data_IF_259650261760
#
_entry.id   IF_259650261760
#
_cell.length_a   1.000
_cell.length_b   1.000
_cell.length_c   1.000
_cell.angle_alpha   90.00
_cell.angle_beta   90.00
_cell.angle_gamma   90.00
#
_symmetry.space_group_name_H-M   'P 1'
#
loop_
_entity.id
_entity.type
_entity.pdbx_description
1 polymer ?
#
# COMPACT_ATOMS: atom_id res chain seq x y z
N UNK A 1 30.31 -38.90 -38.39
CA UNK A 1 29.28 -37.98 -39.09
C UNK A 1 28.71 -37.45 -37.69
N UNK A 2 29.25 -36.45 -36.77
CA UNK A 2 28.66 -35.59 -36.06
C UNK A 2 27.30 -34.74 -36.24
N UNK A 3 26.11 -35.15 -35.84
CA UNK A 3 25.10 -34.06 -35.90
C UNK A 3 24.98 -33.20 -35.00
N UNK A 4 24.87 -31.51 -35.01
CA UNK A 4 24.62 -30.56 -33.59
C UNK A 4 23.31 -30.47 -33.52
N UNK A 5 22.93 -31.28 -32.16
CA UNK A 5 21.38 -30.91 -31.59
C UNK A 5 21.21 -29.40 -31.38
N UNK A 6 20.67 -28.62 -32.28
CA UNK A 6 20.34 -27.31 -32.03
C UNK A 6 18.97 -27.36 -31.14
N UNK A 7 19.23 -26.90 -29.79
CA UNK A 7 18.27 -26.83 -28.88
C UNK A 7 18.02 -25.35 -28.43
N UNK A 8 16.88 -24.90 -29.90
CA UNK A 8 16.25 -23.75 -29.79
C UNK A 8 15.02 -23.31 -28.69
N UNK A 9 14.88 -23.65 -27.51
CA UNK A 9 14.13 -23.29 -26.44
C UNK A 9 13.74 -21.76 -26.72
N UNK A 10 12.81 -21.49 -27.85
CA UNK A 10 12.52 -20.20 -27.62
C UNK A 10 11.28 -20.24 -26.71
N UNK A 11 11.63 -19.39 -25.16
CA UNK A 11 11.10 -18.87 -24.66
C UNK A 11 10.44 -17.93 -25.10
N UNK A 12 8.94 -18.27 -25.35
CA UNK A 12 8.23 -17.29 -25.83
C UNK A 12 8.06 -15.56 -23.92
N UNK A 13 8.72 -15.08 -24.13
CA UNK A 13 8.33 -14.11 -23.61
C UNK A 13 7.05 -13.55 -23.38
N UNK A 14 5.90 -13.49 -23.01
CA UNK A 14 4.79 -12.86 -23.03
C UNK A 14 5.13 -11.22 -22.73
N UNK A 15 5.30 -10.82 -23.19
CA UNK A 15 5.58 -8.99 -23.15
C UNK A 15 3.61 -8.85 -23.59
N UNK A 16 3.14 -9.02 -22.04
CA UNK A 16 1.94 -8.17 -22.29
C UNK A 16 2.09 -6.35 -21.52
N UNK A 17 2.30 -6.09 -22.76
CA UNK A 17 2.27 -4.66 -22.94
C UNK A 17 1.15 -3.88 -23.57
N UNK A 18 0.13 -3.95 -22.27
CA UNK A 18 -1.26 -3.63 -22.80
C UNK A 18 -1.19 -1.87 -22.37
N UNK A 19 -0.62 -1.01 -23.82
CA UNK A 19 -0.96 0.71 -23.57
C UNK A 19 -1.93 0.63 -23.94
N UNK A 20 -2.64 0.53 -21.93
CA UNK A 20 -4.08 1.10 -21.95
C UNK A 20 -4.03 2.96 -22.44
N UNK A 21 -4.60 3.31 -23.56
CA UNK A 21 -4.86 4.61 -23.10
C UNK A 21 -6.16 4.98 -22.46
N UNK A 22 -5.64 5.47 -21.43
CA UNK A 22 -6.56 5.99 -20.62
C UNK A 22 -6.34 7.69 -20.59
N UNK A 23 -7.63 7.29 -21.66
CA UNK A 23 -7.88 9.02 -21.76
C UNK A 23 -9.32 9.19 -21.88
N UNK A 24 -9.73 9.65 -20.29
CA UNK A 24 -10.84 10.83 -20.19
C UNK A 24 -10.91 10.45 -18.66
N UNK A 25 -10.86 12.13 -18.15
CA UNK A 25 -11.17 12.05 -17.17
C UNK A 25 -10.01 11.97 -15.83
N UNK A 26 -8.51 12.42 -15.63
CA UNK A 26 -8.21 12.29 -14.09
C UNK A 26 -8.79 13.75 -14.23
N UNK A 27 -9.86 13.68 -13.57
CA UNK A 27 -11.13 15.27 -13.53
C UNK A 27 -10.26 15.29 -11.68
N UNK A 28 -9.74 16.67 -11.83
CA UNK A 28 -9.71 16.66 -10.49
C UNK A 28 -11.43 17.07 -10.30
N UNK A 29 -11.03 16.27 -8.93
CA UNK A 29 -12.43 16.17 -7.95
C UNK A 29 -12.85 17.33 -7.34
N UNK A 30 -13.94 17.99 -7.29
CA UNK A 30 -14.37 18.64 -6.05
C UNK A 30 -13.96 18.69 -4.76
N UNK A 31 -13.96 19.62 -3.89
CA UNK A 31 -13.63 19.45 -2.21
C UNK A 31 -15.08 18.72 -1.91
N UNK A 32 -15.59 17.66 -1.42
CA UNK A 32 -17.15 17.29 -0.99
C UNK A 32 -16.94 16.93 0.65
N UNK A 33 -17.96 17.52 1.22
CA UNK A 33 -18.37 17.26 2.42
C UNK A 33 -17.52 17.90 3.50
N UNK A 34 -16.34 16.82 4.66
CA UNK A 34 -15.50 17.09 5.45
C UNK A 34 -14.27 17.59 5.04
N UNK A 35 -14.24 17.25 3.71
CA UNK A 35 -13.16 17.33 2.61
C UNK A 35 -12.76 18.10 2.02
N UNK A 36 -12.80 19.71 2.35
CA UNK A 36 -12.39 20.80 1.88
C UNK A 36 -10.80 20.82 1.65
N UNK A 37 -9.28 20.33 2.73
CA UNK A 37 -8.49 21.10 2.53
C UNK A 37 -7.48 19.40 2.34
N UNK A 38 -6.90 19.52 1.70
CA UNK A 38 -5.95 18.23 1.74
C UNK A 38 -5.31 17.59 2.75
N UNK A 39 -4.82 18.51 3.75
CA UNK A 39 -4.48 18.03 5.00
C UNK A 39 -5.59 17.25 5.56
N UNK A 40 -6.67 17.57 5.85
CA UNK A 40 -8.10 16.48 6.20
C UNK A 40 -8.11 15.54 5.43
N UNK A 41 -8.13 15.53 4.15
CA UNK A 41 -8.42 14.70 3.44
C UNK A 41 -7.35 13.64 3.62
N UNK A 42 -5.79 14.07 3.37
CA UNK A 42 -4.62 13.08 3.74
C UNK A 42 -4.53 12.48 5.28
N UNK A 43 -5.13 13.09 6.57
CA UNK A 43 -5.24 12.40 7.40
C UNK A 43 -6.12 11.40 7.46
N UNK A 44 -7.52 12.28 6.69
CA UNK A 44 -8.44 10.53 6.68
C UNK A 44 -8.03 9.12 6.17
N UNK A 45 -7.25 9.16 4.93
CA UNK A 45 -6.46 8.05 4.51
C UNK A 45 -5.34 7.38 5.53
N UNK A 46 -5.36 7.65 6.19
CA UNK A 46 -4.32 7.06 7.29
C UNK A 46 -2.63 7.00 6.86
N UNK A 47 -2.27 5.92 7.63
CA UNK A 47 -0.52 5.85 7.17
C UNK A 47 0.21 6.80 7.67
N UNK A 48 -0.14 7.44 8.36
CA UNK A 48 0.90 9.32 8.30
C UNK A 48 1.08 9.40 6.69
N UNK A 49 0.18 9.56 6.05
CA UNK A 49 0.41 10.36 4.55
C UNK A 49 0.42 11.87 4.72
N UNK A 50 -0.42 12.71 5.67
CA UNK A 50 -0.26 14.05 5.99
C UNK A 50 1.08 14.24 6.14
N UNK A 51 1.86 13.67 7.06
CA UNK A 51 3.24 13.97 6.93
C UNK A 51 4.17 13.66 5.79
N UNK A 52 3.96 12.60 4.77
CA UNK A 52 4.50 12.42 4.30
C UNK A 52 4.25 12.99 2.42
N UNK A 53 3.48 13.84 2.54
CA UNK A 53 3.21 14.03 0.88
C UNK A 53 2.41 15.86 1.14
N UNK A 54 3.44 16.41 1.01
CA UNK A 54 4.00 17.72 1.33
C UNK A 54 3.25 18.76 0.34
N UNK A 55 2.42 18.07 -0.46
CA UNK A 55 1.20 19.23 -1.07
C UNK A 55 -0.22 19.31 -0.54
N UNK A 56 0.09 20.49 -1.11
CA UNK A 56 -1.20 21.79 -0.08
C UNK A 56 -1.92 21.99 -0.83
N UNK A 57 -1.86 21.88 -2.39
CA UNK A 57 -2.58 22.23 -3.48
C UNK A 57 -3.83 21.21 -3.54
N UNK A 58 -5.01 21.64 -3.44
CA UNK A 58 -5.86 20.28 -4.03
C UNK A 58 -6.03 19.91 -5.53
N UNK A 59 -5.60 20.67 -6.24
CA UNK A 59 -5.84 20.36 -7.47
C UNK A 59 -4.58 19.81 -7.85
N UNK A 60 -3.11 20.10 -7.27
CA UNK A 60 -2.05 19.52 -7.50
C UNK A 60 -2.11 17.85 -7.18
N UNK A 61 -2.40 17.83 -6.01
CA UNK A 61 -2.54 16.71 -5.56
C UNK A 61 -3.39 15.33 -6.08
N UNK A 62 -4.45 15.74 -6.72
CA UNK A 62 -5.23 15.05 -7.81
C UNK A 62 -4.45 14.72 -9.16
N UNK A 63 -3.91 15.99 -9.66
CA UNK A 63 -3.20 16.04 -10.51
C UNK A 63 -1.52 14.97 -10.74
N UNK A 64 -1.10 14.64 -9.75
CA UNK A 64 0.16 14.60 -9.67
C UNK A 64 -0.09 12.65 -10.15
N UNK A 65 1.14 12.33 -10.70
CA UNK A 65 1.52 11.30 -10.99
C UNK A 65 2.31 10.33 -9.83
N UNK A 66 2.66 9.16 -9.64
CA UNK A 66 3.66 8.44 -9.43
C UNK A 66 4.98 8.86 -8.82
N UNK A 67 5.48 9.55 -10.24
CA UNK A 67 6.56 10.02 -10.44
C UNK A 67 7.13 11.02 -9.58
N UNK A 68 5.98 11.81 -9.91
CA UNK A 68 6.19 13.35 -8.98
C UNK A 68 6.12 13.18 -7.30
N UNK A 69 5.36 11.78 -7.02
CA UNK A 69 5.17 11.93 -5.87
C UNK A 69 7.08 11.36 -5.37
N UNK A 70 7.23 10.05 -6.48
CA UNK A 70 8.91 9.38 -5.98
C UNK A 70 9.75 10.80 -5.80
N UNK A 71 9.46 12.28 -6.67
CA UNK A 71 10.44 13.27 -6.56
C UNK A 71 10.48 13.67 -4.93
N UNK A 72 9.58 13.87 -4.37
CA UNK A 72 9.08 13.88 -2.73
C UNK A 72 9.50 13.33 -2.22
N UNK A 73 9.46 12.21 -2.19
CA UNK A 73 10.59 11.35 -1.81
C UNK A 73 9.86 10.14 -0.84
N UNK A 74 8.68 10.11 -1.31
CA UNK A 74 7.95 8.78 -1.10
C UNK A 74 7.86 7.52 -1.23
N UNK A 75 7.96 6.72 -0.11
CA UNK A 75 8.05 5.49 -0.68
C UNK A 75 7.27 4.53 -1.41
N UNK A 76 7.84 3.55 -2.61
CA UNK A 76 6.62 3.24 -3.47
C UNK A 76 5.58 2.14 -2.87
N UNK A 77 5.36 2.02 -1.67
CA UNK A 77 3.96 1.65 -0.96
C UNK A 77 3.39 2.58 -0.56
N UNK A 78 3.68 3.87 -0.37
CA UNK A 78 2.62 5.06 -0.04
C UNK A 78 2.58 5.67 -0.82
N UNK A 79 3.34 5.67 -2.23
CA UNK A 79 3.10 6.19 -2.99
C UNK A 79 1.90 5.33 -4.03
N UNK A 80 1.69 3.85 -3.84
CA UNK A 80 0.21 3.00 -4.43
C UNK A 80 -0.55 3.00 -3.43
N UNK A 81 -0.45 3.13 -2.49
CA UNK A 81 -1.41 3.47 -1.34
C UNK A 81 -2.42 4.87 -1.81
N UNK A 82 -1.19 5.88 -1.38
CA UNK A 82 -2.24 7.21 -1.65
C UNK A 82 -2.89 7.34 -3.45
N UNK A 83 -2.53 7.09 -4.23
CA UNK A 83 -3.21 6.87 -5.97
C UNK A 83 -3.97 5.75 -5.51
N UNK A 84 -4.40 4.85 -5.10
CA UNK A 84 -5.41 3.74 -4.91
C UNK A 84 -6.87 4.59 -3.96
N UNK A 85 -6.17 5.20 -2.96
CA UNK A 85 -7.20 5.94 -2.20
C UNK A 85 -7.97 7.42 -3.22
N UNK A 86 -6.53 7.99 -3.70
CA UNK A 86 -7.14 9.09 -4.41
C UNK A 86 -8.11 8.89 -5.51
N UNK A 87 -8.34 7.31 -6.16
CA UNK A 87 -9.16 6.58 -7.00
C UNK A 87 -10.54 5.96 -6.37
N UNK A 88 -10.19 5.83 -5.07
CA UNK A 88 -11.56 5.54 -5.02
C UNK A 88 -12.51 6.91 -4.26
N UNK A 89 -11.70 7.69 -4.00
CA UNK A 89 -12.24 9.44 -3.62
C UNK A 89 -12.96 9.74 -4.87
N UNK A 90 -12.39 9.54 -5.93
CA UNK A 90 -13.15 9.75 -7.36
C UNK A 90 -14.12 9.13 -7.76
N UNK A 91 -14.23 7.57 -7.46
CA UNK A 91 -15.35 6.90 -7.55
C UNK A 91 -16.18 7.24 -6.69
N UNK A 92 -16.23 8.26 -5.88
CA UNK A 92 -17.15 8.82 -4.90
C UNK A 92 -17.59 8.00 -3.56
N UNK A 93 -16.52 6.95 -3.71
CA UNK A 93 -16.76 6.76 -1.87
C UNK A 93 -15.84 7.47 -0.81
N UNK A 94 -16.41 7.23 0.21
CA UNK A 94 -15.74 8.05 1.36
C UNK A 94 -14.16 7.22 2.32
N UNK A 95 -13.47 8.00 2.75
CA UNK A 95 -12.35 7.47 3.26
C UNK A 95 -12.43 7.10 3.87
N UNK A 96 -13.93 6.96 5.16
CA UNK A 96 -13.98 6.03 6.24
C UNK A 96 -14.03 4.62 5.79
N UNK A 97 -14.83 4.45 4.91
CA UNK A 97 -14.91 3.21 4.20
C UNK A 97 -13.93 2.24 3.41
N UNK A 98 -12.79 2.82 3.21
CA UNK A 98 -11.83 2.18 2.62
C UNK A 98 -10.64 2.33 2.90
N UNK A 99 -9.83 3.75 3.45
CA UNK A 99 -8.46 3.77 4.74
C UNK A 99 -8.48 2.69 5.69
N UNK A 100 -7.02 2.41 5.32
CA UNK A 100 -6.80 1.41 6.55
C UNK A 100 -5.40 1.60 7.16
N UNK A 101 -5.11 1.96 8.40
CA UNK A 101 -3.94 2.18 8.99
C UNK A 101 -3.16 0.43 8.81
N UNK A 102 -1.86 0.84 8.56
CA UNK A 102 -0.86 -0.16 8.84
C UNK A 102 -0.87 -0.94 9.71
N UNK A 103 -0.99 -2.49 9.41
CA UNK A 103 -1.32 -3.54 10.41
C UNK A 103 -0.20 -3.73 11.47
N UNK A 104 -0.27 -3.44 12.46
CA UNK A 104 0.76 -3.53 13.56
C UNK A 104 1.87 -4.50 13.40
N UNK A 105 2.93 -4.07 13.75
CA UNK A 105 3.70 -5.42 13.96
C UNK A 105 3.42 -6.61 14.64
N UNK A 106 3.94 -7.80 14.09
CA UNK A 106 3.59 -8.57 14.84
C UNK A 106 4.54 -8.69 15.69
N UNK A 107 4.36 -8.73 17.33
CA UNK A 107 4.60 -9.32 18.27
C UNK A 107 5.15 -10.34 18.43
N UNK A 108 4.26 -11.54 18.30
CA UNK A 108 4.75 -12.98 18.51
C UNK A 108 4.37 -13.58 17.17
N UNK A 109 5.67 -14.40 16.81
CA UNK A 109 5.22 -15.22 16.07
C UNK A 109 5.62 -16.60 16.20
N UNK A 110 4.61 -17.53 14.89
CA UNK A 110 4.47 -18.52 15.07
C UNK A 110 5.73 -20.06 15.04
N UNK A 111 6.42 -19.66 13.98
CA UNK A 111 7.77 -20.88 13.82
C UNK A 111 8.94 -20.40 14.79
N UNK A 112 8.83 -19.32 15.76
CA UNK A 112 10.36 -18.82 16.70
C UNK A 112 9.95 -19.89 18.26
N UNK A 113 11.33 -19.10 18.87
CA UNK A 113 11.55 -19.65 20.28
C UNK A 113 9.80 -19.89 20.53
N UNK A 114 9.39 -21.06 22.01
CA UNK A 114 8.98 -21.16 22.61
C UNK A 114 7.88 -20.08 23.14
N UNK A 115 8.63 -19.82 23.86
CA UNK A 115 8.30 -18.13 24.48
C UNK A 115 9.13 -17.05 24.11
N UNK A 116 8.13 -15.94 23.76
CA UNK A 116 9.21 -14.93 22.84
C UNK A 116 8.60 -13.52 24.00
N UNK A 117 9.72 -12.46 24.19
CA UNK A 117 9.32 -11.56 24.95
C UNK A 117 8.86 -11.61 26.08
N UNK A 118 9.11 -12.92 27.26
CA UNK A 118 8.49 -13.41 28.38
C UNK A 118 7.25 -13.76 28.00
N UNK A 119 6.50 -13.83 27.05
CA UNK A 119 5.23 -14.74 27.03
C UNK A 119 5.46 -16.06 26.09
N UNK A 120 4.54 -16.94 26.35
CA UNK A 120 4.36 -18.68 25.86
C UNK A 120 3.76 -18.45 24.90
N UNK A 121 4.26 -18.34 23.51
CA UNK A 121 3.60 -18.36 22.36
C UNK A 121 2.81 -20.02 21.95
N UNK A 122 3.61 -21.08 21.98
CA UNK A 122 3.37 -22.53 21.57
C UNK A 122 3.31 -23.18 23.02
N UNK A 123 3.39 -24.60 22.63
CA UNK A 123 2.74 -25.64 23.41
C UNK A 123 2.39 -25.28 24.58
N UNK A 124 2.47 -26.56 25.80
CA UNK A 124 1.72 -26.67 27.17
C UNK A 124 1.90 -25.18 28.21
N UNK A 125 1.54 -24.48 28.89
CA UNK A 125 1.50 -23.74 29.85
C UNK A 125 2.20 -24.54 31.11
N UNK A 126 4.25 -24.12 31.33
CA UNK A 126 4.52 -24.15 32.52
C UNK A 126 4.20 -23.19 33.58
N UNK A 127 4.42 -23.40 35.01
CA UNK A 127 4.65 -22.79 36.36
C UNK A 127 5.19 -21.55 36.18
N UNK A 128 5.07 -20.26 36.26
CA UNK A 128 5.74 -18.94 35.92
C UNK A 128 5.27 -18.35 34.50
N UNK A 129 5.17 -19.22 33.70
CA UNK A 129 5.23 -18.80 32.39
C UNK A 129 3.28 -18.44 31.90
N UNK A 130 3.26 -16.85 31.31
CA UNK A 130 2.29 -16.00 30.81
C UNK A 130 2.06 -16.39 29.18
N UNK A 131 0.79 -16.54 28.52
CA UNK A 131 0.53 -17.46 27.56
C UNK A 131 0.59 -15.86 27.07
N UNK A 132 0.82 -16.18 25.45
CA UNK A 132 0.85 -14.74 24.63
C UNK A 132 -0.92 -14.25 24.31
N UNK A 133 -1.45 -12.84 24.47
CA UNK A 133 -2.24 -12.34 24.56
C UNK A 133 -2.36 -13.48 23.22
N UNK A 134 -4.16 -13.78 22.76
CA UNK A 134 -5.19 -14.06 21.43
C UNK A 134 -4.98 -12.74 20.62
N UNK A 135 -4.47 -12.16 19.55
CA UNK A 135 -5.40 -11.95 18.20
C UNK A 135 -6.60 -11.88 18.01
#
# INVERSE_FOLDING_TARGET
MLCPRVNKTSILIRNFSTSIKANASRQVVEPRGKFTDTTTLLSSFGRSLQEKCKIEDWNQLFSSSSRDFERIGMTPQDRKYLLWCLEKFRQGQYPESFAHEPSPKKEFRGWGPRVQHGKRVRGLLRSGEEPAPKR
#
